data_IF_863975326740
#
_entry.id   IF_863975326740
#
_cell.length_a   1.000
_cell.length_b   1.000
_cell.length_c   1.000
_cell.angle_alpha   90.00
_cell.angle_beta   90.00
_cell.angle_gamma   90.00
#
_symmetry.space_group_name_H-M   'P 1'
#
loop_
_entity.id
_entity.type
_entity.pdbx_description
1 polymer ?
#
# COMPACT_ATOMS: atom_id res chain seq x y z
N UNK A 1 -2.13 -2.45 15.40
CA UNK A 1 -0.70 -2.00 15.54
C UNK A 1 -0.41 -3.50 15.54
N UNK A 2 0.08 -4.66 14.14
CA UNK A 2 0.33 -5.74 14.41
C UNK A 2 2.37 -5.57 13.92
N UNK A 3 3.10 -5.39 14.72
CA UNK A 3 4.66 -5.59 14.17
C UNK A 3 4.62 -7.10 13.78
N UNK A 4 4.56 -7.45 12.66
CA UNK A 4 5.24 -8.10 12.41
C UNK A 4 6.84 -8.48 11.86
N UNK A 5 7.50 -8.92 12.76
CA UNK A 5 9.04 -8.75 12.52
C UNK A 5 9.50 -9.89 11.48
N UNK A 6 9.83 -9.40 10.77
CA UNK A 6 10.58 -9.92 9.24
C UNK A 6 12.32 -10.08 9.55
N UNK A 7 12.85 -11.42 9.66
CA UNK A 7 13.95 -11.65 9.76
C UNK A 7 14.77 -11.43 8.44
N UNK A 8 15.81 -10.37 8.90
CA UNK A 8 16.53 -9.95 7.39
C UNK A 8 17.75 -10.74 7.49
N UNK A 9 18.11 -11.81 6.28
CA UNK A 9 19.37 -12.15 6.47
C UNK A 9 20.48 -11.93 5.37
N UNK A 10 21.80 -10.88 6.09
CA UNK A 10 22.49 -10.55 4.81
C UNK A 10 23.30 -11.68 4.23
N UNK A 11 23.47 -10.64 2.68
CA UNK A 11 23.96 -11.61 1.95
C UNK A 11 25.34 -11.03 1.46
N UNK A 12 26.67 -11.16 1.63
CA UNK A 12 27.76 -10.81 1.32
C UNK A 12 28.12 -10.40 -0.37
N UNK A 13 28.84 -8.88 0.04
CA UNK A 13 28.81 -8.35 -1.52
C UNK A 13 29.46 -9.04 -2.53
N UNK A 14 29.09 -9.50 -3.57
CA UNK A 14 29.85 -9.63 -5.00
C UNK A 14 29.75 -8.76 -5.97
N UNK A 15 31.00 -8.24 -6.23
CA UNK A 15 31.31 -7.80 -7.32
C UNK A 15 30.91 -8.37 -8.83
N UNK A 16 30.22 -7.82 -9.40
CA UNK A 16 30.39 -8.12 -11.07
C UNK A 16 30.42 -7.12 -12.13
N UNK A 17 30.77 -6.74 -12.54
CA UNK A 17 30.99 -5.79 -14.26
C UNK A 17 29.71 -6.05 -14.86
N UNK A 18 28.69 -5.96 -14.31
CA UNK A 18 27.79 -5.36 -15.59
C UNK A 18 26.67 -4.98 -14.14
N UNK A 19 25.95 -3.50 -14.74
CA UNK A 19 25.28 -2.99 -13.50
C UNK A 19 23.86 -3.31 -13.91
N UNK A 20 23.49 -4.59 -12.92
CA UNK A 20 22.10 -5.57 -13.33
C UNK A 20 20.96 -4.09 -13.07
N UNK A 21 20.07 -3.23 -13.82
CA UNK A 21 19.50 -2.47 -13.39
C UNK A 21 17.89 -3.57 -13.43
N UNK A 22 17.12 -3.41 -12.32
CA UNK A 22 15.82 -4.45 -11.91
C UNK A 22 15.17 -2.77 -12.37
N UNK A 23 13.85 -2.84 -13.00
CA UNK A 23 12.68 -2.24 -13.41
C UNK A 23 11.78 -3.39 -12.97
N UNK A 24 10.72 -2.31 -11.82
CA UNK A 24 9.41 -3.25 -12.12
C UNK A 24 8.61 -2.19 -11.83
N UNK A 25 7.03 -2.46 -12.05
CA UNK A 25 6.05 -1.38 -12.32
C UNK A 25 6.14 -1.72 -10.49
N UNK A 26 5.10 -0.57 -9.86
CA UNK A 26 4.71 -0.37 -8.12
C UNK A 26 3.53 0.02 -8.50
N UNK A 27 2.94 -1.59 -8.82
CA UNK A 27 1.25 -1.39 -9.04
C UNK A 27 0.76 -0.98 -8.06
N UNK A 28 0.65 -0.86 -6.62
CA UNK A 28 0.00 -0.28 -5.78
C UNK A 28 -0.10 1.48 -5.94
N UNK A 29 1.10 1.83 -6.23
CA UNK A 29 1.11 3.62 -6.56
C UNK A 29 0.54 3.82 -7.98
N UNK A 30 1.05 2.88 -8.76
CA UNK A 30 -0.03 3.13 -10.48
C UNK A 30 -1.00 3.10 -10.12
N UNK A 31 -1.93 2.36 -9.40
CA UNK A 31 -2.71 2.38 -9.10
C UNK A 31 -3.79 3.42 -8.61
N UNK A 32 -3.00 4.21 -7.28
CA UNK A 32 -3.16 5.17 -6.52
C UNK A 32 -3.20 6.47 -7.46
N UNK A 33 -2.43 6.38 -8.42
CA UNK A 33 -1.86 7.53 -9.47
C UNK A 33 -3.21 7.22 -10.49
N UNK A 34 -3.62 6.46 -10.90
CA UNK A 34 -4.79 5.93 -11.87
C UNK A 34 -6.15 6.71 -11.05
N UNK A 35 -6.34 6.13 -9.99
CA UNK A 35 -7.75 6.82 -9.30
C UNK A 35 -7.82 8.02 -9.31
N UNK A 36 -6.26 8.51 -8.97
CA UNK A 36 -6.09 9.62 -8.25
C UNK A 36 -6.84 11.17 -10.02
N UNK A 37 -6.13 10.46 -10.74
CA UNK A 37 -6.10 11.36 -12.13
C UNK A 37 -7.48 11.18 -12.87
N UNK A 38 -8.32 9.85 -12.09
CA UNK A 38 -9.65 9.43 -12.83
C UNK A 38 -10.47 10.40 -11.75
N UNK A 39 -10.57 10.52 -10.25
CA UNK A 39 -10.87 11.64 -9.56
C UNK A 39 -10.64 13.41 -10.00
N UNK A 40 -9.63 13.65 -10.65
CA UNK A 40 -9.25 14.79 -10.99
C UNK A 40 -9.97 15.14 -12.39
N UNK A 41 -10.74 14.52 -13.52
CA UNK A 41 -11.51 14.55 -14.16
C UNK A 41 -12.35 15.23 -13.91
N UNK A 42 -13.15 16.35 -14.71
CA UNK A 42 -13.75 17.29 -14.84
C UNK A 42 -14.92 16.85 -15.37
N UNK A 43 -16.48 17.20 -14.83
CA UNK A 43 -17.74 16.64 -15.75
C UNK A 43 -17.41 17.02 -16.97
N UNK A 44 -17.98 16.33 -17.82
CA UNK A 44 -17.73 16.84 -19.35
C UNK A 44 -19.37 17.43 -19.86
N UNK A 45 -19.60 18.14 -20.04
CA UNK A 45 -21.13 19.47 -20.30
C UNK A 45 -21.10 19.37 -21.71
N UNK A 46 -22.14 19.28 -22.42
CA UNK A 46 -22.22 19.69 -23.52
C UNK A 46 -23.36 21.04 -23.78
N UNK A 47 -23.32 21.71 -25.12
CA UNK A 47 -24.27 22.55 -25.25
C UNK A 47 -25.79 22.08 -25.38
N UNK A 48 -26.82 22.48 -24.85
CA UNK A 48 -28.07 22.34 -25.08
C UNK A 48 -29.02 23.45 -25.43
N UNK A 49 -28.92 23.75 -27.07
CA UNK A 49 -29.75 23.95 -28.02
C UNK A 49 -31.53 24.28 -27.18
N UNK A 50 -31.89 23.20 -26.37
CA UNK A 50 -33.50 23.50 -26.44
C UNK A 50 -33.38 24.09 -25.58
N UNK A 51 -32.95 24.20 -23.98
CA UNK A 51 -32.62 25.64 -23.02
C UNK A 51 -32.78 26.78 -23.80
N UNK A 52 -32.53 26.58 -24.88
CA UNK A 52 -32.69 28.70 -25.23
C UNK A 52 -33.91 28.08 -26.43
N UNK A 53 -33.89 27.24 -26.98
CA UNK A 53 -35.27 27.41 -28.13
C UNK A 53 -36.05 26.64 -28.44
N UNK A 54 -35.95 25.50 -27.20
CA UNK A 54 -37.38 24.70 -26.64
C UNK A 54 -38.18 24.86 -26.39
N UNK A 55 -39.59 24.43 -26.53
CA UNK A 55 -40.88 24.88 -26.01
C UNK A 55 -41.13 24.95 -24.53
N UNK A 56 -39.96 24.58 -23.60
CA UNK A 56 -39.42 24.72 -22.27
C UNK A 56 -38.77 25.81 -21.98
N UNK A 57 -38.10 25.88 -23.38
CA UNK A 57 -36.62 27.11 -23.27
C UNK A 57 -36.90 28.23 -23.22
N UNK A 58 -36.32 28.94 -22.81
CA UNK A 58 -35.74 30.23 -22.37
C UNK A 58 -36.73 31.57 -23.29
N UNK A 59 -36.08 31.34 -24.50
CA UNK A 59 -36.77 32.44 -25.71
C UNK A 59 -38.38 32.31 -25.95
N UNK A 60 -38.74 30.53 -25.72
CA UNK A 60 -40.13 30.79 -25.66
C UNK A 60 -40.85 31.49 -24.25
N UNK A 61 -40.66 31.35 -22.98
CA UNK A 61 -40.75 32.05 -21.92
C UNK A 61 -40.57 33.06 -21.58
N UNK A 62 -39.92 34.01 -22.28
CA UNK A 62 -39.41 35.31 -22.65
C UNK A 62 -40.68 36.00 -23.50
N UNK A 63 -41.06 34.64 -24.79
CA UNK A 63 -42.04 34.95 -25.98
C UNK A 63 -43.57 35.27 -24.88
N UNK A 64 -43.81 34.04 -23.90
CA UNK A 64 -45.01 34.05 -23.50
C UNK A 64 -45.06 34.88 -22.49
N UNK A 65 -44.61 35.77 -21.48
CA UNK A 65 -44.26 36.75 -20.61
C UNK A 65 -45.07 37.98 -21.39
N UNK A 66 -44.52 38.44 -23.08
CA UNK A 66 -44.84 39.80 -23.08
C UNK A 66 -46.14 39.70 -24.20
N UNK A 67 -46.54 38.21 -24.51
CA UNK A 67 -47.82 37.49 -25.38
C UNK A 67 -49.01 38.11 -24.66
N UNK A 68 -48.92 37.10 -23.15
CA UNK A 68 -49.73 37.10 -22.25
C UNK A 68 -49.78 38.54 -21.79
N UNK A 69 -49.07 38.95 -21.51
CA UNK A 69 -49.03 41.03 -21.10
C UNK A 69 -49.60 41.45 -22.33
N UNK A 70 -49.57 41.78 -23.26
CA UNK A 70 -50.31 42.33 -24.40
C UNK A 70 -51.96 41.48 -24.34
N UNK A 71 -51.84 40.29 -24.14
CA UNK A 71 -53.51 39.41 -23.81
C UNK A 71 -54.36 40.37 -22.91
N UNK A 72 -53.70 40.33 -21.79
CA UNK A 72 -54.40 40.64 -20.14
C UNK A 72 -54.87 42.46 -20.18
N UNK A 73 -53.79 43.22 -21.08
CA UNK A 73 -53.55 44.55 -21.48
C UNK A 73 -55.51 44.75 -21.99
N UNK A 74 -55.31 43.55 -23.00
CA UNK A 74 -56.39 43.67 -24.25
C UNK A 74 -58.38 43.35 -22.88
N UNK A 75 -57.91 42.71 -21.60
CA UNK A 75 -59.11 42.62 -21.30
C UNK A 75 -60.36 43.87 -20.47
N UNK A 76 -61.50 44.16 -21.26
CA UNK A 76 -62.06 44.87 -20.84
C UNK A 76 -62.56 44.71 -19.17
N UNK A 77 -62.96 43.50 -18.77
CA UNK A 77 -63.79 42.69 -17.85
C UNK A 77 -62.80 43.23 -16.11
N UNK A 78 -61.75 43.68 -16.55
CA UNK A 78 -60.87 43.72 -15.19
C UNK A 78 -60.53 44.88 -14.57
N UNK A 79 -60.41 44.91 -13.64
CA UNK A 79 -59.11 46.29 -13.14
C UNK A 79 -58.33 46.60 -12.85
N UNK A 80 -57.30 46.97 -13.06
CA UNK A 80 -55.77 47.03 -13.25
C UNK A 80 -55.45 46.12 -12.19
N UNK A 81 -55.58 45.84 -10.77
CA UNK A 81 -55.57 45.46 -9.56
C UNK A 81 -55.56 43.62 -9.83
N UNK A 82 -56.80 43.35 -10.76
CA UNK A 82 -57.24 42.45 -10.60
C UNK A 82 -56.70 41.33 -11.95
N UNK A 83 -56.20 42.57 -13.38
CA UNK A 83 -55.05 42.00 -14.26
C UNK A 83 -53.88 41.92 -13.93
N UNK A 84 -53.23 42.51 -12.55
CA UNK A 84 -51.82 41.87 -11.96
C UNK A 84 -51.97 41.10 -11.29
N UNK A 85 -52.88 40.64 -10.55
CA UNK A 85 -53.11 39.58 -9.87
C UNK A 85 -53.55 38.38 -10.76
N UNK A 86 -54.29 38.39 -11.88
CA UNK A 86 -54.61 37.24 -12.91
C UNK A 86 -52.98 37.02 -13.63
N UNK A 87 -52.53 38.43 -13.88
CA UNK A 87 -51.34 37.65 -14.63
C UNK A 87 -50.18 37.05 -13.68
N UNK A 88 -50.21 37.93 -12.46
CA UNK A 88 -48.74 36.70 -11.50
C UNK A 88 -49.83 35.49 -11.41
N UNK A 89 -51.00 35.39 -11.12
CA UNK A 89 -51.34 33.38 -10.69
C UNK A 89 -51.14 33.11 -12.17
N UNK A 90 -51.05 33.20 -13.45
CA UNK A 90 -50.72 32.79 -15.18
C UNK A 90 -49.53 32.65 -14.99
N UNK A 91 -48.78 33.44 -14.20
CA UNK A 91 -47.40 32.99 -14.50
C UNK A 91 -46.79 32.26 -13.35
N UNK A 92 -47.39 31.35 -12.56
CA UNK A 92 -47.00 30.50 -11.49
C UNK A 92 -46.22 31.17 -10.54
N UNK A 93 -46.52 32.86 -9.83
CA UNK A 93 -45.88 33.77 -9.02
C UNK A 93 -44.31 33.81 -9.51
N UNK A 94 -43.79 33.63 -10.63
CA UNK A 94 -42.28 33.30 -10.90
C UNK A 94 -41.96 35.28 -10.47
N UNK A 95 -42.93 36.34 -11.56
CA UNK A 95 -42.30 37.62 -11.09
C UNK A 95 -43.29 37.67 -10.23
N UNK A 96 -42.52 39.27 -9.78
CA UNK A 96 -43.72 40.03 -8.50
C UNK A 96 -44.30 41.10 -9.65
N UNK A 97 -45.44 41.47 -8.40
CA UNK A 97 -45.99 41.98 -8.90
C UNK A 97 -46.16 43.32 -9.31
N UNK A 98 -45.07 44.31 -8.95
CA UNK A 98 -44.42 45.39 -9.03
C UNK A 98 -43.80 44.86 -10.81
N UNK A 99 -43.21 44.13 -11.02
CA UNK A 99 -43.17 44.04 -12.50
C UNK A 99 -43.80 44.00 -13.60
N UNK A 100 -45.07 42.93 -13.07
CA UNK A 100 -46.12 42.92 -13.73
C UNK A 100 -47.16 44.17 -13.81
N UNK A 101 -47.09 44.74 -12.73
CA UNK A 101 -47.40 46.19 -12.71
C UNK A 101 -46.71 46.76 -13.99
N UNK A 102 -45.58 47.26 -13.60
CA UNK A 102 -44.62 48.08 -14.76
C UNK A 102 -45.03 47.36 -16.39
N UNK A 103 -45.54 46.04 -16.49
CA UNK A 103 -45.19 45.51 -17.65
C UNK A 103 -46.73 46.03 -18.53
N UNK A 104 -47.63 45.64 -17.18
CA UNK A 104 -48.88 46.02 -17.95
C UNK A 104 -49.41 47.28 -18.54
N UNK A 105 -48.48 48.39 -17.83
CA UNK A 105 -48.61 49.44 -18.24
C UNK A 105 -48.18 50.18 -19.38
N UNK A 106 -47.26 49.64 -20.03
CA UNK A 106 -46.52 49.93 -21.21
C UNK A 106 -47.29 49.92 -22.62
N UNK A 107 -47.27 50.75 -23.55
CA UNK A 107 -47.66 51.12 -24.70
C UNK A 107 -47.60 49.41 -25.84
N UNK A 108 -48.02 49.24 -26.69
CA UNK A 108 -48.01 48.00 -27.34
C UNK A 108 -46.66 47.76 -27.88
N UNK A 109 -46.16 49.13 -28.67
CA UNK A 109 -44.80 49.05 -29.52
C UNK A 109 -43.68 49.10 -28.40
N UNK A 110 -43.54 49.71 -27.16
CA UNK A 110 -43.06 49.75 -26.21
C UNK A 110 -42.89 47.88 -25.81
N UNK A 111 -43.76 47.08 -25.76
CA UNK A 111 -43.92 46.06 -25.03
C UNK A 111 -43.35 44.86 -26.35
N UNK A 112 -43.98 45.38 -27.64
CA UNK A 112 -43.11 44.28 -29.03
C UNK A 112 -41.76 44.82 -28.87
N UNK A 113 -40.86 45.84 -28.51
CA UNK A 113 -39.64 46.45 -28.81
C UNK A 113 -38.76 45.43 -27.44
N UNK A 114 -39.44 45.71 -26.32
CA UNK A 114 -39.46 44.91 -25.24
C UNK A 114 -38.67 43.52 -25.55
N UNK A 115 -39.96 42.68 -26.04
CA UNK A 115 -40.12 41.16 -26.41
C UNK A 115 -38.72 40.84 -27.42
N UNK A 116 -38.64 41.82 -28.52
CA UNK A 116 -37.72 41.34 -29.28
C UNK A 116 -35.99 41.81 -28.68
N UNK A 117 -35.96 42.87 -27.91
CA UNK A 117 -34.87 43.37 -27.11
C UNK A 117 -34.29 42.09 -25.88
N UNK A 118 -35.18 41.37 -25.23
CA UNK A 118 -35.32 40.75 -24.16
C UNK A 118 -34.87 39.36 -25.06
N UNK A 119 -35.42 38.49 -25.91
CA UNK A 119 -35.07 37.65 -27.17
C UNK A 119 -33.92 37.70 -27.44
N UNK A 120 -33.22 39.01 -28.00
CA UNK A 120 -32.09 39.38 -28.51
C UNK A 120 -30.87 38.69 -27.16
N UNK A 121 -30.96 39.45 -26.59
CA UNK A 121 -29.75 39.63 -25.25
C UNK A 121 -29.50 38.01 -24.84
N UNK A 122 -30.85 37.14 -24.73
CA UNK A 122 -31.50 35.94 -23.93
C UNK A 122 -30.16 35.06 -25.42
N UNK A 123 -30.69 35.40 -26.36
CA UNK A 123 -29.74 34.54 -27.78
C UNK A 123 -28.27 35.00 -27.40
N UNK A 124 -27.91 35.99 -27.13
CA UNK A 124 -26.60 36.49 -26.99
C UNK A 124 -25.71 36.13 -25.96
N UNK A 125 -26.44 35.74 -24.69
CA UNK A 125 -25.65 35.41 -23.21
C UNK A 125 -25.66 33.65 -23.62
N UNK A 126 -27.03 33.34 -23.94
CA UNK A 126 -27.10 31.57 -23.77
C UNK A 126 -26.69 31.33 -24.92
N UNK A 127 -26.33 31.90 -26.58
CA UNK A 127 -25.30 31.05 -27.23
C UNK A 127 -24.11 30.53 -27.37
N UNK A 128 -23.70 30.81 -25.54
CA UNK A 128 -22.49 29.57 -25.39
C UNK A 128 -22.83 29.09 -24.26
N UNK A 129 -21.97 27.79 -23.53
CA UNK A 129 -22.44 27.33 -22.77
C UNK A 129 -22.44 27.64 -21.34
N UNK A 130 -22.81 27.96 -20.63
CA UNK A 130 -23.60 28.17 -19.31
C UNK A 130 -23.51 27.13 -18.07
N UNK A 131 -22.00 26.93 -17.74
CA UNK A 131 -22.38 25.71 -16.67
C UNK A 131 -23.00 26.14 -15.53
N UNK A 132 -23.60 25.26 -14.67
CA UNK A 132 -24.56 25.62 -13.82
C UNK A 132 -23.89 26.72 -12.58
N UNK A 133 -22.48 26.59 -12.32
CA UNK A 133 -21.74 27.46 -11.87
C UNK A 133 -22.02 28.84 -12.15
N UNK A 134 -21.68 28.98 -13.65
CA UNK A 134 -21.83 30.20 -13.80
C UNK A 134 -23.41 31.57 -14.15
N UNK A 135 -24.20 31.05 -13.97
CA UNK A 135 -25.85 31.11 -14.40
C UNK A 135 -25.76 32.52 -13.91
N UNK A 136 -25.08 33.01 -12.28
CA UNK A 136 -25.10 34.42 -11.73
C UNK A 136 -24.50 35.41 -12.52
N UNK A 137 -23.46 35.01 -12.61
CA UNK A 137 -22.10 35.85 -13.59
C UNK A 137 -22.86 36.23 -14.82
N UNK A 138 -23.51 35.09 -16.21
CA UNK A 138 -24.46 35.04 -17.21
C UNK A 138 -25.96 35.93 -17.03
N UNK A 139 -26.26 36.03 -15.46
CA UNK A 139 -26.97 36.69 -15.50
C UNK A 139 -26.91 38.34 -15.47
N UNK A 140 -25.71 38.34 -14.18
CA UNK A 140 -25.59 39.75 -14.22
C UNK A 140 -24.43 40.63 -15.74
N UNK A 141 -24.22 39.63 -16.69
CA UNK A 141 -24.07 40.14 -18.13
C UNK A 141 -24.94 40.64 -18.84
N UNK A 142 -25.83 39.33 -18.62
CA UNK A 142 -27.34 40.05 -19.56
C UNK A 142 -27.83 41.59 -18.78
N UNK A 143 -27.87 41.50 -17.40
CA UNK A 143 -28.50 42.86 -16.94
C UNK A 143 -27.36 44.21 -17.60
N UNK A 144 -25.89 44.02 -17.59
CA UNK A 144 -25.31 45.00 -18.17
C UNK A 144 -25.36 45.34 -19.36
N UNK A 145 -25.03 44.23 -20.41
CA UNK A 145 -26.17 44.21 -21.87
C UNK A 145 -27.50 45.27 -21.78
N UNK A 146 -27.87 45.05 -21.24
CA UNK A 146 -29.50 46.00 -20.78
C UNK A 146 -28.86 47.11 -20.64
N UNK A 147 -28.43 47.62 -19.52
CA UNK A 147 -27.82 48.72 -19.31
C UNK A 147 -27.42 49.40 -20.45
N UNK A 148 -26.62 48.69 -21.36
CA UNK A 148 -25.93 49.44 -22.24
C UNK A 148 -26.05 49.77 -23.48
N UNK A 149 -27.82 49.23 -23.68
CA UNK A 149 -28.84 49.34 -24.96
C UNK A 149 -29.10 50.72 -24.95
N UNK A 150 -28.77 51.66 -25.78
CA UNK A 150 -29.60 53.10 -25.88
C UNK A 150 -30.84 53.01 -26.39
N UNK A 151 -31.53 52.15 -27.08
CA UNK A 151 -32.74 51.97 -27.39
C UNK A 151 -33.73 51.72 -26.12
N UNK A 152 -33.22 51.16 -25.10
CA UNK A 152 -34.41 50.55 -23.69
C UNK A 152 -34.46 51.95 -22.99
N UNK A 153 -35.85 52.35 -22.93
CA UNK A 153 -35.74 53.69 -22.10
C UNK A 153 -35.47 53.17 -20.55
N UNK A 154 -34.75 53.90 -19.32
CA UNK A 154 -34.10 53.94 -18.23
C UNK A 154 -35.38 53.07 -17.27
N UNK A 155 -36.94 53.65 -17.80
CA UNK A 155 -37.99 52.89 -17.01
C UNK A 155 -38.34 51.76 -17.40
N UNK A 156 -37.80 51.06 -18.10
CA UNK A 156 -38.10 49.51 -18.75
C UNK A 156 -36.90 48.89 -18.82
N UNK A 157 -35.68 49.17 -17.99
CA UNK A 157 -34.59 48.21 -17.81
C UNK A 157 -35.05 47.15 -16.40
N UNK A 158 -35.77 47.89 -15.41
CA UNK A 158 -36.39 46.55 -14.44
C UNK A 158 -37.36 45.14 -15.06
N UNK A 159 -37.76 45.83 -15.95
CA UNK A 159 -39.12 44.72 -16.69
C UNK A 159 -37.82 43.48 -17.21
N UNK A 160 -37.17 44.47 -18.15
CA UNK A 160 -36.66 43.31 -19.20
C UNK A 160 -35.26 42.31 -18.52
N UNK A 161 -35.00 42.90 -17.59
CA UNK A 161 -33.61 42.86 -16.38
C UNK A 161 -34.54 41.56 -15.54
N UNK A 162 -35.60 41.58 -15.02
CA UNK A 162 -36.11 40.13 -14.06
C UNK A 162 -36.37 39.46 -14.80
N UNK A 163 -37.12 39.57 -16.40
CA UNK A 163 -37.27 38.60 -17.06
C UNK A 163 -36.17 37.80 -17.78
N UNK A 164 -35.09 38.53 -17.52
CA UNK A 164 -34.04 37.51 -18.17
C UNK A 164 -33.40 36.99 -17.00
N UNK A 165 -33.03 37.45 -15.87
CA UNK A 165 -33.11 36.60 -14.49
C UNK A 165 -33.80 35.43 -14.14
N UNK A 166 -34.87 35.08 -14.88
CA UNK A 166 -35.77 34.24 -14.65
C UNK A 166 -35.80 32.92 -15.55
N UNK A 167 -35.54 33.68 -16.47
CA UNK A 167 -35.06 32.98 -17.94
C UNK A 167 -34.10 32.12 -18.23
N UNK A 168 -32.70 32.91 -17.96
CA UNK A 168 -31.28 32.71 -18.03
C UNK A 168 -31.06 31.35 -16.92
N UNK A 169 -30.96 29.90 -17.98
CA UNK A 169 -30.97 28.81 -17.59
C UNK A 169 -29.41 27.97 -18.01
N UNK A 170 -28.57 27.26 -17.04
CA UNK A 170 -27.95 27.17 -17.75
C UNK A 170 -27.59 25.97 -18.87
N UNK A 171 -27.43 26.42 -20.23
CA UNK A 171 -27.23 25.77 -21.35
C UNK A 171 -26.32 24.18 -21.22
N UNK A 172 -25.20 24.38 -20.59
CA UNK A 172 -24.18 23.48 -20.38
C UNK A 172 -25.13 22.14 -19.82
N UNK A 173 -25.38 20.78 -20.67
CA UNK A 173 -26.13 19.69 -20.03
C UNK A 173 -25.06 18.97 -19.42
N UNK A 174 -24.73 18.04 -18.35
CA UNK A 174 -24.25 16.92 -17.95
C UNK A 174 -24.38 16.04 -18.70
N UNK A 175 -23.28 15.20 -19.61
CA UNK A 175 -22.90 14.33 -20.17
C UNK A 175 -22.27 12.81 -19.33
N UNK A 176 -22.92 12.42 -18.84
CA UNK A 176 -22.50 11.24 -17.78
C UNK A 176 -21.73 10.33 -18.69
N UNK A 177 -22.20 10.04 -20.14
CA UNK A 177 -21.26 8.96 -21.05
C UNK A 177 -20.23 9.67 -21.16
N UNK A 178 -20.26 10.68 -21.23
CA UNK A 178 -18.69 11.79 -22.08
C UNK A 178 -17.90 11.70 -20.73
N UNK A 179 -18.34 11.95 -19.42
CA UNK A 179 -17.33 12.11 -18.62
C UNK A 179 -16.94 10.57 -18.22
N UNK A 180 -17.81 9.78 -18.20
CA UNK A 180 -16.88 8.31 -17.85
C UNK A 180 -16.09 7.93 -18.97
N UNK A 181 -16.20 8.25 -19.92
CA UNK A 181 -15.37 8.23 -21.30
C UNK A 181 -14.39 8.58 -20.99
N UNK A 182 -13.97 10.10 -20.65
CA UNK A 182 -13.17 10.74 -20.39
C UNK A 182 -11.61 10.22 -19.15
N UNK A 183 -12.72 9.71 -17.93
CA UNK A 183 -12.47 9.11 -16.82
C UNK A 183 -11.71 8.09 -17.52
N UNK A 184 -12.09 7.15 -18.00
CA UNK A 184 -11.45 5.77 -18.31
C UNK A 184 -10.41 6.38 -19.75
N UNK A 185 -10.23 7.29 -20.36
CA UNK A 185 -8.90 7.79 -20.62
C UNK A 185 -7.73 8.23 -20.18
N UNK A 186 -7.99 9.25 -19.42
CA UNK A 186 -7.54 9.44 -17.88
C UNK A 186 -6.29 8.31 -17.70
N UNK A 187 -7.51 7.28 -16.77
CA UNK A 187 -6.43 6.13 -16.39
C UNK A 187 -5.80 5.41 -17.33
N UNK A 188 -6.40 5.12 -18.17
CA UNK A 188 -5.43 4.70 -19.36
C UNK A 188 -4.19 5.14 -19.83
N UNK A 189 -4.04 6.54 -20.07
CA UNK A 189 -3.30 7.69 -20.45
C UNK A 189 -1.83 7.53 -19.15
N UNK A 190 -2.49 7.53 -18.44
CA UNK A 190 -1.79 7.16 -16.69
C UNK A 190 -0.56 6.21 -16.64
N UNK A 191 0.73 7.13 -16.72
CA UNK A 191 2.02 6.11 -17.07
C UNK A 191 2.29 5.22 -15.55
N UNK A 192 2.90 3.51 -16.19
CA UNK A 192 2.70 3.03 -15.16
C UNK A 192 3.99 4.09 -14.07
N UNK A 193 4.07 3.55 -12.49
CA UNK A 193 4.58 4.20 -12.01
C UNK A 193 6.20 3.05 -11.84
N UNK A 194 7.28 3.28 -12.56
CA UNK A 194 8.62 2.09 -12.89
C UNK A 194 9.36 2.78 -11.55
N UNK A 195 9.80 1.33 -10.38
CA UNK A 195 10.76 1.19 -9.68
C UNK A 195 12.11 1.23 -10.25
N UNK A 196 13.06 1.63 -9.95
CA UNK A 196 14.10 1.32 -10.98
C UNK A 196 15.02 1.18 -9.48
N UNK A 197 16.41 0.04 -9.55
CA UNK A 197 17.04 -0.03 -8.41
C UNK A 197 18.17 -0.61 -9.32
N UNK A 198 19.62 -0.02 -8.63
CA UNK A 198 20.79 -0.13 -9.28
C UNK A 198 21.51 -1.87 -8.20
N UNK A 199 21.87 -2.30 -8.80
CA UNK A 199 22.96 -3.05 -8.49
C UNK A 199 24.08 -2.78 -7.46
N UNK A 200 23.98 -2.94 -6.30
CA UNK A 200 24.56 -2.14 -4.59
C UNK A 200 23.94 -1.37 -4.44
N UNK A 201 23.06 -1.21 -4.75
CA UNK A 201 21.79 0.33 -3.94
C UNK A 201 21.64 -0.28 -2.39
N UNK A 202 21.83 0.33 -1.44
CA UNK A 202 21.43 0.03 -0.07
C UNK A 202 20.17 0.23 -0.04
N UNK A 203 18.51 -0.77 0.69
CA UNK A 203 17.36 -0.49 0.39
C UNK A 203 16.85 0.15 1.58
N UNK A 204 17.71 -0.60 2.90
CA UNK A 204 17.04 -0.45 3.84
C UNK A 204 18.68 -0.96 4.96
N UNK A 205 18.74 0.83 5.85
CA UNK A 205 19.57 0.65 6.72
C UNK A 205 19.14 -0.68 8.00
N UNK A 206 20.24 -1.03 9.08
CA UNK A 206 20.19 -1.74 10.02
C UNK A 206 19.34 -0.38 11.52
N UNK A 207 18.19 -0.95 11.85
CA UNK A 207 17.81 -0.14 12.47
C UNK A 207 16.80 0.94 12.13
N UNK A 208 16.36 1.04 10.77
CA UNK A 208 15.70 2.14 10.03
C UNK A 208 14.36 1.59 10.05
N UNK A 209 13.42 2.00 10.32
CA UNK A 209 12.17 1.35 10.44
C UNK A 209 11.55 0.94 8.64
N UNK A 210 10.80 0.02 8.61
CA UNK A 210 10.58 -0.45 7.04
C UNK A 210 9.61 0.31 6.67
N UNK A 211 9.28 0.82 5.76
CA UNK A 211 7.84 1.02 4.71
C UNK A 211 7.76 0.23 4.31
N UNK A 212 6.03 0.12 3.99
CA UNK A 212 5.51 -0.40 2.81
C UNK A 212 6.13 -0.71 1.55
N UNK A 213 6.84 0.04 1.16
CA UNK A 213 7.64 0.33 -0.20
C UNK A 213 8.98 -0.70 -0.22
N UNK A 214 9.37 -0.19 1.04
CA UNK A 214 10.89 -1.18 1.30
C UNK A 214 10.60 -2.92 1.12
N UNK A 215 9.25 -3.01 1.61
CA UNK A 215 8.77 -4.25 1.74
C UNK A 215 8.61 -5.03 0.78
N UNK A 216 8.05 -4.08 -0.49
CA UNK A 216 7.66 -4.40 -1.64
C UNK A 216 8.77 -4.92 -2.43
N UNK A 217 10.07 -3.85 -2.58
CA UNK A 217 10.97 -4.04 -3.16
C UNK A 217 11.81 -5.26 -2.58
N UNK A 218 11.75 -5.90 -1.46
CA UNK A 218 12.82 -6.59 -0.49
C UNK A 218 11.75 -8.04 -1.01
N UNK A 219 10.40 -8.11 -1.14
CA UNK A 219 10.21 -9.59 -1.68
C UNK A 219 10.27 -9.45 -3.60
N UNK A 220 10.35 -8.47 -4.13
CA UNK A 220 10.15 -8.66 -5.93
C UNK A 220 11.75 -9.14 -5.65
N UNK A 221 12.67 -8.48 -4.88
CA UNK A 221 14.11 -8.87 -4.49
C UNK A 221 14.03 -10.39 -4.34
N UNK A 222 13.59 -11.42 -3.43
CA UNK A 222 13.41 -12.11 -3.25
C UNK A 222 13.93 -12.48 -1.53
N UNK A 223 14.70 -11.24 -1.17
CA UNK A 223 15.01 -10.98 0.15
C UNK A 223 14.17 -11.17 1.63
N UNK A 224 13.00 -11.39 0.94
CA UNK A 224 12.22 -11.25 2.22
C UNK A 224 11.84 -13.23 2.40
N UNK A 225 12.37 -13.97 2.98
CA UNK A 225 11.87 -15.02 3.25
C UNK A 225 10.62 -15.17 4.45
N UNK A 226 9.20 -15.02 3.05
CA UNK A 226 8.16 -15.54 4.28
C UNK A 226 7.37 -16.84 4.05
N UNK A 227 8.59 -17.41 4.03
CA UNK A 227 7.73 -19.08 3.46
C UNK A 227 8.06 -20.36 4.28
N UNK A 228 6.93 -20.99 5.06
CA UNK A 228 7.93 -22.51 5.63
C UNK A 228 8.09 -23.02 4.88
N UNK A 229 9.85 -22.99 4.25
CA UNK A 229 10.67 -23.60 3.61
C UNK A 229 10.78 -25.67 3.54
N UNK A 230 9.61 -25.79 3.35
CA UNK A 230 9.57 -27.39 3.00
C UNK A 230 10.90 -28.24 2.46
N UNK A 231 11.68 -27.33 1.76
CA UNK A 231 12.35 -27.87 1.20
C UNK A 231 13.95 -27.79 1.98
N UNK A 232 13.87 -26.99 3.10
CA UNK A 232 15.13 -27.00 4.19
C UNK A 232 15.23 -27.68 5.18
N UNK A 233 13.45 -28.19 5.17
CA UNK A 233 13.11 -29.03 6.55
C UNK A 233 13.07 -30.37 5.66
N UNK A 234 13.16 -30.28 4.76
CA UNK A 234 13.59 -31.75 4.17
C UNK A 234 14.62 -32.19 4.49
N UNK A 235 15.84 -30.96 3.55
CA UNK A 235 17.53 -31.51 3.83
C UNK A 235 17.70 -31.67 5.46
N UNK A 236 17.40 -30.94 6.20
CA UNK A 236 17.58 -30.63 7.42
C UNK A 236 16.71 -32.29 7.83
N UNK A 237 16.26 -32.28 7.81
CA UNK A 237 15.71 -34.09 8.30
C UNK A 237 16.53 -35.60 7.59
N UNK A 238 16.90 -34.77 6.30
CA UNK A 238 17.74 -35.93 5.78
C UNK A 238 18.81 -36.20 6.37
N UNK A 239 19.81 -34.76 6.48
CA UNK A 239 20.75 -35.08 7.20
C UNK A 239 21.03 -35.86 8.62
N UNK A 240 20.25 -34.93 8.94
CA UNK A 240 20.08 -35.25 10.70
C UNK A 240 19.84 -36.82 10.61
N UNK A 241 18.84 -37.56 9.99
CA UNK A 241 18.77 -39.04 9.95
C UNK A 241 19.72 -39.61 9.89
N UNK A 242 20.33 -38.91 8.30
CA UNK A 242 22.21 -39.89 7.94
C UNK A 242 22.79 -39.91 9.12
N UNK A 243 23.18 -39.20 9.97
CA UNK A 243 24.02 -38.92 11.61
C UNK A 243 23.24 -39.85 11.98
N UNK A 244 22.16 -39.15 12.68
CA UNK A 244 21.79 -40.21 13.53
C UNK A 244 21.67 -42.09 13.12
N UNK A 245 21.40 -42.61 11.93
CA UNK A 245 21.83 -43.65 11.41
C UNK A 245 23.15 -44.27 11.48
N UNK A 246 24.44 -43.12 11.19
CA UNK A 246 25.73 -43.53 11.39
C UNK A 246 25.91 -43.65 12.77
N UNK A 247 25.63 -42.54 13.83
CA UNK A 247 25.88 -42.88 14.92
C UNK A 247 25.55 -44.23 15.76
N UNK A 248 24.15 -44.54 15.16
CA UNK A 248 23.32 -46.05 15.60
C UNK A 248 24.15 -47.08 15.43
N UNK A 249 25.10 -47.26 14.19
CA UNK A 249 25.50 -48.21 13.19
C UNK A 249 26.99 -48.34 13.94
N UNK A 250 27.70 -47.13 14.60
CA UNK A 250 28.61 -47.35 15.30
C UNK A 250 28.79 -47.50 16.56
N UNK A 251 27.57 -47.49 17.52
CA UNK A 251 26.87 -48.32 18.32
C UNK A 251 26.85 -49.60 18.49
N UNK A 252 26.12 -49.66 17.43
CA UNK A 252 25.74 -51.49 16.68
C UNK A 252 27.09 -52.38 16.69
N UNK A 253 28.13 -51.67 16.31
CA UNK A 253 29.30 -52.40 15.79
C UNK A 253 30.61 -52.07 16.22
N UNK A 254 30.70 -51.39 17.60
CA UNK A 254 31.94 -50.80 17.85
C UNK A 254 31.50 -51.35 19.12
N UNK A 255 30.76 -51.50 20.00
CA UNK A 255 30.32 -51.17 21.29
C UNK A 255 28.74 -52.03 21.63
N UNK A 256 28.66 -53.22 21.15
CA UNK A 256 27.53 -54.43 21.41
C UNK A 256 27.04 -54.14 22.75
N UNK A 257 27.98 -53.81 24.00
CA UNK A 257 27.35 -54.33 25.21
C UNK A 257 26.59 -52.82 25.64
N UNK A 258 26.78 -51.51 25.28
CA UNK A 258 25.93 -50.51 25.29
C UNK A 258 24.69 -50.97 24.56
N UNK A 259 24.51 -51.71 23.31
CA UNK A 259 23.30 -51.58 22.15
C UNK A 259 22.77 -52.47 23.58
N UNK A 260 23.45 -53.58 23.90
CA UNK A 260 22.48 -54.72 24.49
C UNK A 260 21.53 -53.96 25.95
N UNK A 261 22.19 -53.72 26.39
CA UNK A 261 21.61 -52.16 27.62
C UNK A 261 20.77 -51.38 27.20
N UNK A 262 19.68 -51.56 27.13
CA UNK A 262 18.16 -50.48 27.15
C UNK A 262 18.57 -49.33 27.80
N UNK A 263 19.21 -49.12 29.44
CA UNK A 263 19.07 -48.16 30.29
C UNK A 263 20.62 -47.29 29.31
N UNK A 264 21.54 -47.99 29.03
CA UNK A 264 22.75 -47.40 28.84
C UNK A 264 22.15 -46.82 27.04
N UNK A 265 21.72 -47.21 26.17
CA UNK A 265 20.90 -46.64 25.14
C UNK A 265 20.05 -45.10 25.14
N UNK A 266 19.09 -45.68 26.16
CA UNK A 266 18.24 -44.48 26.83
C UNK A 266 19.29 -43.22 27.25
N UNK A 267 20.18 -43.58 28.29
CA UNK A 267 20.98 -42.30 28.61
C UNK A 267 21.84 -42.09 27.26
N UNK A 268 22.10 -42.83 26.21
CA UNK A 268 22.30 -41.90 25.41
C UNK A 268 21.88 -41.14 24.45
N UNK A 269 20.62 -41.55 23.84
CA UNK A 269 20.01 -40.75 23.45
C UNK A 269 19.20 -40.12 24.04
N UNK A 270 18.93 -39.54 25.73
CA UNK A 270 18.84 -38.45 26.62
C UNK A 270 20.02 -37.51 26.31
N UNK A 271 20.90 -38.16 26.22
CA UNK A 271 22.09 -36.75 26.34
C UNK A 271 21.89 -36.46 25.17
N UNK A 272 21.97 -36.48 23.48
CA UNK A 272 21.97 -36.43 22.21
C UNK A 272 20.45 -34.90 22.25
N UNK A 273 19.81 -35.79 22.79
CA UNK A 273 18.29 -34.65 22.75
C UNK A 273 18.57 -33.94 23.71
N UNK A 274 19.58 -33.74 24.92
CA UNK A 274 18.97 -32.36 26.07
C UNK A 274 20.11 -31.74 25.27
N UNK A 275 21.39 -31.90 24.59
CA UNK A 275 22.18 -31.39 24.23
C UNK A 275 22.33 -30.53 23.26
N UNK A 276 21.36 -31.32 22.01
CA UNK A 276 20.74 -29.87 20.69
C UNK A 276 19.40 -29.46 21.43
N UNK A 277 19.09 -29.57 22.16
CA UNK A 277 17.95 -28.57 22.79
C UNK A 277 18.06 -27.42 23.37
N UNK A 278 19.53 -27.78 24.43
CA UNK A 278 20.56 -26.42 25.02
C UNK A 278 20.74 -26.16 23.87
N UNK A 279 21.46 -26.37 22.42
CA UNK A 279 22.05 -25.99 21.53
C UNK A 279 20.79 -25.35 21.05
N UNK A 280 19.90 -25.61 20.65
CA UNK A 280 18.69 -24.95 19.71
C UNK A 280 18.48 -23.81 20.77
N UNK A 281 17.72 -23.80 21.73
CA UNK A 281 17.58 -22.69 22.94
C UNK A 281 18.29 -21.71 22.55
N UNK A 282 19.89 -22.04 22.81
CA UNK A 282 21.02 -21.21 22.73
C UNK A 282 20.91 -20.26 20.90
N UNK A 283 20.34 -20.98 20.11
CA UNK A 283 20.86 -20.06 18.71
C UNK A 283 19.61 -19.34 18.56
N UNK A 284 18.07 -20.04 19.64
CA UNK A 284 16.97 -18.66 19.08
C UNK A 284 16.96 -17.41 19.88
N UNK A 285 17.87 -17.61 21.28
CA UNK A 285 18.24 -16.60 21.80
C UNK A 285 19.65 -15.87 21.48
N UNK A 286 20.30 -16.23 20.51
CA UNK A 286 21.26 -15.29 19.39
C UNK A 286 20.53 -14.24 18.62
N UNK A 287 19.34 -15.40 18.15
CA UNK A 287 18.37 -14.18 17.55
C UNK A 287 17.49 -13.27 17.92
N UNK A 288 17.76 -13.07 19.25
CA UNK A 288 16.91 -11.78 19.94
C UNK A 288 17.36 -11.03 20.50
N UNK A 289 18.63 -11.22 21.04
CA UNK A 289 19.54 -10.74 22.44
C UNK A 289 21.52 -10.98 21.79
N UNK A 290 21.63 -10.54 20.74
CA UNK A 290 22.86 -10.26 20.28
C UNK A 290 23.81 -11.43 19.73
N UNK A 291 24.56 -11.98 18.94
CA UNK A 291 25.67 -13.04 18.23
C UNK A 291 25.86 -13.51 19.17
N UNK A 292 26.53 -12.80 20.84
CA UNK A 292 27.42 -14.15 21.16
C UNK A 292 26.72 -15.45 21.78
N UNK A 293 25.54 -15.52 21.59
CA UNK A 293 24.87 -16.75 22.75
C UNK A 293 25.48 -18.37 21.66
N UNK A 294 25.56 -18.19 20.68
CA UNK A 294 25.92 -19.03 19.59
C UNK A 294 27.72 -19.66 19.74
N UNK A 295 28.44 -18.86 20.83
CA UNK A 295 29.63 -19.41 20.85
C UNK A 295 29.72 -20.04 22.48
N UNK A 296 28.16 -20.48 22.91
CA UNK A 296 28.51 -20.89 23.83
C UNK A 296 27.94 -22.42 24.43
N UNK A 297 27.84 -22.87 22.91
CA UNK A 297 26.97 -24.62 22.95
C UNK A 297 27.71 -25.39 23.45
N UNK A 298 27.01 -26.21 24.86
CA UNK A 298 27.57 -26.94 25.79
C UNK A 298 28.09 -28.65 25.48
N UNK A 299 28.21 -28.29 24.24
CA UNK A 299 29.16 -29.59 23.12
C UNK A 299 30.24 -30.11 24.02
N UNK A 300 31.16 -29.45 24.70
CA UNK A 300 32.60 -29.79 24.97
C UNK A 300 31.64 -30.80 26.42
N UNK A 301 30.98 -29.85 27.51
CA UNK A 301 30.25 -30.72 28.04
C UNK A 301 29.98 -31.79 28.08
N UNK A 302 29.05 -31.87 26.86
CA UNK A 302 28.20 -33.25 26.29
C UNK A 302 29.80 -34.48 26.16
N UNK A 303 30.96 -34.10 25.93
CA UNK A 303 32.27 -34.68 25.08
C UNK A 303 32.82 -35.67 26.34
N UNK A 304 32.98 -34.43 27.51
CA UNK A 304 33.00 -34.86 28.69
C UNK A 304 31.86 -35.89 29.53
N UNK A 305 31.27 -35.54 29.85
CA UNK A 305 30.26 -36.88 30.15
C UNK A 305 29.89 -37.72 29.60
N UNK A 306 30.07 -37.85 28.34
CA UNK A 306 29.98 -38.96 27.52
C UNK A 306 31.71 -40.03 27.57
N UNK A 307 32.34 -38.76 28.10
CA UNK A 307 34.07 -39.95 28.55
C UNK A 307 33.95 -40.50 29.39
N UNK A 308 33.68 -39.79 30.38
CA UNK A 308 33.15 -40.21 32.21
C UNK A 308 32.61 -42.21 31.83
N UNK A 309 31.28 -41.28 31.05
CA UNK A 309 29.80 -42.83 31.66
C UNK A 309 30.51 -43.73 30.31
N UNK A 310 30.84 -43.55 29.47
CA UNK A 310 31.09 -44.98 28.58
C UNK A 310 32.54 -44.95 28.32
N UNK A 311 33.46 -44.16 27.66
CA UNK A 311 34.53 -44.42 26.76
C UNK A 311 34.48 -43.46 26.11
N UNK A 312 36.21 -43.60 25.60
CA UNK A 312 36.83 -41.68 24.69
C UNK A 312 35.83 -41.75 22.91
N UNK A 313 36.12 -43.40 22.55
CA UNK A 313 35.83 -43.40 21.26
C UNK A 313 33.96 -43.15 21.11
N UNK A 314 33.28 -43.31 22.59
CA UNK A 314 31.97 -43.59 21.93
C UNK A 314 31.76 -41.86 22.10
N UNK A 315 32.50 -41.08 22.95
CA UNK A 315 32.42 -39.89 23.13
C UNK A 315 33.12 -38.62 22.05
N UNK A 316 34.08 -39.02 21.29
CA UNK A 316 34.13 -38.31 19.99
C UNK A 316 33.40 -39.11 18.87
N UNK A 317 32.27 -39.79 18.59
CA UNK A 317 31.36 -39.59 17.89
C UNK A 317 29.74 -38.99 18.14
N UNK A 318 29.82 -39.04 19.55
CA UNK A 318 28.84 -38.17 20.15
C UNK A 318 29.05 -36.28 19.79
N UNK A 319 30.37 -36.53 20.17
CA UNK A 319 31.11 -35.09 20.02
C UNK A 319 31.11 -34.56 18.50
N UNK A 320 31.23 -35.78 17.35
CA UNK A 320 31.04 -35.29 15.91
C UNK A 320 29.25 -35.00 15.54
N UNK A 321 28.33 -35.71 16.24
CA UNK A 321 27.06 -35.59 16.10
C UNK A 321 26.67 -34.31 16.98
N UNK A 322 26.67 -34.01 17.52
CA UNK A 322 26.23 -32.62 18.29
C UNK A 322 27.02 -31.56 17.74
N UNK A 323 28.44 -31.39 16.98
CA UNK A 323 29.30 -30.45 16.64
C UNK A 323 28.29 -30.29 14.93
N UNK A 324 28.17 -31.15 14.25
CA UNK A 324 27.14 -30.93 12.91
C UNK A 324 26.05 -30.21 13.57
N UNK A 325 25.26 -30.88 14.77
CA UNK A 325 23.80 -30.38 14.71
C UNK A 325 24.04 -28.65 15.33
N UNK A 326 25.17 -28.61 15.25
CA UNK A 326 25.41 -26.90 16.44
C UNK A 326 25.25 -26.44 14.82
N UNK A 327 26.46 -26.89 13.73
CA UNK A 327 26.42 -26.28 12.36
C UNK A 327 24.90 -25.85 11.80
N UNK A 328 23.99 -27.13 11.85
CA UNK A 328 23.11 -26.78 11.23
C UNK A 328 22.33 -25.91 11.94
N UNK A 329 22.21 -25.55 13.37
CA UNK A 329 21.79 -25.05 14.11
C UNK A 329 21.69 -23.47 13.29
N UNK A 330 23.16 -23.35 13.41
CA UNK A 330 23.93 -21.97 13.32
C UNK A 330 23.94 -21.66 11.86
N UNK A 331 22.29 -22.20 11.01
CA UNK A 331 22.31 -22.03 9.41
C UNK A 331 23.56 -22.52 8.33
N UNK A 332 24.20 -23.23 9.05
CA UNK A 332 25.07 -24.23 8.07
C UNK A 332 26.94 -23.56 8.58
N UNK A 333 26.76 -23.23 9.66
CA UNK A 333 27.96 -22.49 9.79
C UNK A 333 28.84 -23.57 10.34
N UNK A 334 29.96 -23.99 9.15
CA UNK A 334 30.51 -25.60 9.60
C UNK A 334 31.95 -24.71 10.16
N UNK A 335 32.17 -23.27 10.24
CA UNK A 335 33.51 -22.76 10.86
C UNK A 335 33.01 -23.37 12.35
N UNK A 336 32.04 -22.70 12.73
CA UNK A 336 31.37 -23.12 14.62
C UNK A 336 31.68 -25.06 14.21
N UNK A 337 30.84 -25.39 13.62
CA UNK A 337 30.99 -26.54 13.85
C UNK A 337 32.67 -27.28 14.27
N UNK A 338 32.99 -27.19 13.04
CA UNK A 338 34.59 -27.61 13.28
C UNK A 338 35.28 -27.13 14.31
N UNK A 339 35.01 -26.20 15.53
CA UNK A 339 35.59 -25.56 16.61
C UNK A 339 35.09 -26.19 17.41
N UNK A 340 33.43 -26.73 17.45
CA UNK A 340 32.54 -27.70 18.63
C UNK A 340 33.79 -28.80 18.25
N UNK A 341 33.33 -29.31 17.45
CA UNK A 341 34.08 -30.60 16.77
C UNK A 341 35.95 -31.36 17.56
N UNK A 342 36.14 -30.10 17.08
CA UNK A 342 37.86 -30.25 17.63
C UNK A 342 37.88 -30.13 19.09
N UNK A 343 37.37 -28.82 19.48
CA UNK A 343 37.70 -28.55 20.98
C UNK A 343 37.15 -29.70 22.10
N UNK A 344 36.06 -30.45 21.28
CA UNK A 344 35.55 -31.39 22.33
C UNK A 344 36.08 -33.27 21.84
N UNK A 345 37.02 -33.34 20.96
CA UNK A 345 37.32 -34.23 20.69
C UNK A 345 38.99 -34.25 21.50
N UNK A 346 39.85 -32.68 21.61
CA UNK A 346 40.68 -32.73 22.36
C UNK A 346 40.11 -32.90 23.65
N UNK A 347 39.33 -32.12 24.66
CA UNK A 347 38.48 -32.54 25.84
C UNK A 347 38.57 -33.73 26.34
N UNK A 348 37.82 -34.84 24.92
CA UNK A 348 37.70 -36.10 25.27
C UNK A 348 38.95 -36.80 25.56
N UNK A 349 40.12 -36.26 24.65
CA UNK A 349 41.67 -36.68 24.64
C UNK A 349 41.92 -36.82 26.18
N UNK A 350 42.09 -35.37 26.48
CA UNK A 350 42.59 -35.00 28.26
C UNK A 350 41.53 -35.93 28.89
N UNK A 351 40.41 -36.15 29.25
CA UNK A 351 40.11 -36.82 30.13
C UNK A 351 40.48 -38.42 30.26
N UNK A 352 40.52 -38.83 28.82
CA UNK A 352 40.88 -40.60 28.55
C UNK A 352 41.93 -40.61 29.64
N UNK A 353 42.72 -39.58 29.33
CA UNK A 353 44.34 -40.29 30.25
C UNK A 353 44.66 -40.05 32.33
N UNK A 354 43.51 -39.62 32.16
CA UNK A 354 43.18 -39.01 34.12
C UNK A 354 42.00 -39.64 34.73
N UNK A 355 42.40 -40.48 35.66
CA UNK A 355 41.99 -41.33 36.60
C UNK A 355 41.37 -40.85 38.12
N UNK A 356 41.56 -39.42 38.14
CA UNK A 356 40.86 -38.67 39.75
C UNK A 356 40.33 -37.02 38.90
N UNK A 357 38.92 -37.56 40.29
CA UNK A 357 38.02 -36.66 40.33
C UNK A 357 38.45 -34.96 39.90
N UNK A 358 39.31 -34.64 40.44
CA UNK A 358 39.94 -33.26 40.34
C UNK A 358 40.78 -32.87 39.06
N UNK A 359 41.08 -34.21 38.46
CA UNK A 359 41.30 -34.09 36.54
C UNK A 359 40.34 -33.89 35.93
N UNK A 360 39.62 -33.64 36.05
CA UNK A 360 37.84 -34.05 35.46
C UNK A 360 37.78 -32.13 35.20
N UNK A 361 37.57 -31.48 36.62
CA UNK A 361 37.55 -30.06 36.97
C UNK A 361 38.89 -29.32 36.04
N UNK A 362 40.21 -29.81 35.96
CA UNK A 362 41.24 -29.23 34.92
C UNK A 362 41.13 -29.48 33.80
N UNK A 363 40.96 -30.77 32.96
CA UNK A 363 40.50 -31.14 31.93
C UNK A 363 39.65 -30.06 31.36
N UNK A 364 38.14 -29.82 32.11
CA UNK A 364 37.01 -28.90 31.77
C UNK A 364 38.02 -27.58 31.33
N UNK A 365 38.53 -26.95 32.12
CA UNK A 365 38.92 -25.38 32.44
C UNK A 365 39.88 -25.20 30.97
N UNK A 366 41.00 -26.19 30.84
CA UNK A 366 42.03 -26.46 29.99
C UNK A 366 41.31 -27.08 28.61
N UNK A 367 39.82 -27.68 28.34
CA UNK A 367 39.63 -27.59 27.09
C UNK A 367 38.67 -26.06 26.90
N UNK A 368 38.09 -25.48 28.02
CA UNK A 368 37.84 -24.00 27.86
C UNK A 368 38.59 -23.18 27.44
N UNK A 369 40.07 -23.08 27.72
CA UNK A 369 40.87 -22.12 27.04
C UNK A 369 41.30 -22.52 25.72
N UNK A 370 41.26 -23.70 24.97
CA UNK A 370 41.64 -24.50 23.75
C UNK A 370 39.94 -24.07 22.71
N UNK A 371 39.13 -23.78 23.57
CA UNK A 371 38.11 -23.55 22.56
C UNK A 371 37.93 -21.62 22.54
N UNK A 372 38.14 -21.49 23.84
CA UNK A 372 38.48 -19.83 23.44
C UNK A 372 39.68 -19.19 22.43
N UNK A 373 40.66 -20.09 22.01
CA UNK A 373 41.73 -19.74 21.28
C UNK A 373 41.50 -19.98 19.97
N UNK A 374 40.82 -21.45 19.88
CA UNK A 374 40.15 -21.66 18.42
C UNK A 374 39.18 -21.01 17.88
N UNK A 375 38.59 -20.11 19.02
CA UNK A 375 37.24 -18.98 18.04
C UNK A 375 38.07 -17.92 18.23
N UNK A 376 38.93 -17.48 18.40
CA UNK A 376 40.21 -15.91 18.02
C UNK A 376 40.94 -16.45 16.88
N UNK A 377 40.98 -17.57 16.31
CA UNK A 377 41.54 -17.95 14.79
C UNK A 377 40.82 -17.86 14.05
N UNK A 378 39.37 -17.96 14.80
CA UNK A 378 38.41 -17.89 12.97
C UNK A 378 38.11 -16.60 12.86
N UNK A 379 38.03 -15.49 14.04
CA UNK A 379 37.70 -14.14 13.53
C UNK A 379 38.64 -13.41 12.81
N UNK A 380 38.79 -12.83 11.57
CA UNK A 380 39.99 -11.45 11.20
C UNK A 380 39.15 -11.09 11.81
#
# INVERSE_FOLDING_TARGET
MIVNQYNFHFVSTFASKSAFVFEFEDVEKTEEDRNKNEAEVEDVYVYDINVLSGEEGALYQIGYFYLLTGIVQKKEDKSFEEKVDYMTNLLGNQYSGSIISMALNLSVDDLNLLLTKTQDIAREIMKEEIKPTEVDFARSEASRLVEADKDIKPENIPVITNVLEKNILPTAAFNPAATEEARKEARLNTSPHMVTIIEGQTIVFEGEIVNDTDIFILTKLGLLQTGFNWKRLLYIFFISSVILILFGFHIYKFNLNIFNNTKKIVITALLVIIFTALTKILTILSSIHLNFWNYLFPIIAASLICTILFNAPMAIMLTVCLGIFAGIATDFDFSLAIVYILGGVFSTYMVSKVSQRSAVMKAGFISSLVLAFLFLTIKP
#
